data_IF_389234634235
#
_entry.id   IF_389234634235
#
_cell.length_a   1.000
_cell.length_b   1.000
_cell.length_c   1.000
_cell.angle_alpha   90.00
_cell.angle_beta   90.00
_cell.angle_gamma   90.00
#
_symmetry.space_group_name_H-M   'P 1'
#
loop_
_entity.id
_entity.type
_entity.pdbx_description
1 polymer ?
#
# COMPACT_ATOMS: atom_id res chain seq x y z
N UNK A 1 3.31 -9.14 -2.86
CA UNK A 1 4.36 -8.36 -2.35
C UNK A 1 3.87 -8.05 -0.74
N UNK A 2 5.03 -8.32 0.47
CA UNK A 2 4.16 -7.84 1.86
C UNK A 2 5.40 -6.67 2.14
N UNK A 3 4.93 -5.86 3.15
CA UNK A 3 5.64 -5.33 3.59
C UNK A 3 4.80 -4.71 5.22
N UNK A 4 5.75 -5.36 6.27
CA UNK A 4 5.25 -5.03 7.81
C UNK A 4 5.40 -4.25 8.42
N UNK A 5 5.12 -2.99 8.51
CA UNK A 5 5.89 -1.97 9.50
C UNK A 5 5.36 -1.66 11.17
N UNK A 6 5.86 -1.64 12.00
CA UNK A 6 5.79 -1.21 13.31
C UNK A 6 5.02 0.17 13.02
N UNK A 7 4.01 0.30 14.31
CA UNK A 7 2.63 1.42 14.25
C UNK A 7 3.71 2.33 14.84
N UNK A 8 4.46 2.11 15.54
CA UNK A 8 5.64 3.20 15.86
C UNK A 8 6.47 3.70 14.41
N UNK A 9 6.27 4.87 13.93
CA UNK A 9 7.49 5.11 12.83
C UNK A 9 8.86 5.19 13.11
N UNK A 10 9.23 4.32 11.51
CA UNK A 10 10.91 4.50 11.68
C UNK A 10 11.42 2.88 11.95
N UNK A 11 10.81 1.91 12.13
CA UNK A 11 10.85 0.36 12.04
C UNK A 11 10.37 -0.17 11.29
N UNK A 12 11.21 -0.91 10.40
CA UNK A 12 10.70 -2.05 9.01
C UNK A 12 10.80 -3.08 9.74
N UNK A 13 9.73 -4.00 9.86
CA UNK A 13 9.51 -5.56 10.60
C UNK A 13 9.67 -6.35 9.46
N UNK A 14 9.54 -6.85 8.45
CA UNK A 14 9.83 -7.52 7.31
C UNK A 14 9.50 -6.65 6.06
N UNK A 15 10.24 -7.07 4.94
CA UNK A 15 9.78 -7.25 3.18
C UNK A 15 10.08 -8.17 2.41
N UNK A 16 8.90 -8.56 1.78
CA UNK A 16 8.66 -9.97 0.72
C UNK A 16 8.26 -9.74 -0.38
N UNK A 17 8.92 -10.43 -1.27
CA UNK A 17 8.16 -10.39 -2.54
C UNK A 17 8.20 -11.70 -3.21
N UNK A 18 7.34 -12.26 -3.78
CA UNK A 18 6.93 -13.36 -4.23
C UNK A 18 7.95 -13.86 -5.31
N UNK A 19 8.53 -12.97 -5.91
CA UNK A 19 9.59 -13.69 -6.97
C UNK A 19 10.93 -13.24 -6.16
N UNK A 20 11.76 -13.86 -6.01
CA UNK A 20 12.55 -14.40 -5.41
C UNK A 20 13.69 -15.39 -5.87
N UNK A 21 14.85 -15.17 -5.64
CA UNK A 21 15.64 -15.80 -6.23
C UNK A 21 16.91 -16.39 -5.10
N UNK A 22 17.92 -17.01 -5.03
CA UNK A 22 18.73 -17.75 -4.28
C UNK A 22 20.13 -16.63 -4.29
N UNK A 23 20.24 -15.93 -3.44
CA UNK A 23 21.30 -14.74 -3.53
C UNK A 23 22.63 -15.57 -3.34
N UNK A 24 22.91 -17.01 -2.52
CA UNK A 24 24.29 -17.89 -2.77
C UNK A 24 24.57 -18.26 -3.79
N UNK A 25 23.76 -18.57 -5.21
CA UNK A 25 23.84 -18.83 -6.39
C UNK A 25 23.21 -17.96 -7.51
N UNK A 26 24.12 -17.44 -7.91
CA UNK A 26 23.68 -16.08 -8.90
C UNK A 26 23.73 -16.46 -10.17
N UNK A 27 24.25 -17.83 -10.61
CA UNK A 27 24.00 -18.44 -12.11
C UNK A 27 23.11 -18.70 -12.56
N UNK A 28 22.31 -17.91 -13.89
CA UNK A 28 21.60 -17.79 -14.74
C UNK A 28 19.63 -17.53 -14.20
N UNK A 29 20.52 -16.60 -13.19
CA UNK A 29 18.73 -16.07 -12.95
C UNK A 29 18.50 -15.37 -13.77
N UNK A 30 17.20 -15.17 -13.99
CA UNK A 30 16.09 -14.37 -14.72
C UNK A 30 16.05 -12.81 -14.31
N UNK A 31 16.74 -12.21 -14.53
CA UNK A 31 16.53 -10.30 -14.45
C UNK A 31 15.21 -10.24 -14.15
N UNK A 32 14.32 -10.33 -14.21
CA UNK A 32 12.50 -10.40 -13.81
C UNK A 32 12.71 -10.36 -12.38
N UNK A 33 13.30 -11.54 -11.69
CA UNK A 33 12.82 -12.35 -10.74
C UNK A 33 13.63 -11.53 -9.22
N UNK A 34 14.92 -10.74 -10.23
CA UNK A 34 15.66 -9.84 -9.01
C UNK A 34 15.03 -8.90 -8.13
N UNK A 35 13.88 -7.88 -8.73
CA UNK A 35 13.45 -6.56 -8.79
C UNK A 35 12.91 -7.37 -6.96
N UNK A 36 13.17 -6.12 -6.01
CA UNK A 36 12.32 -6.28 -4.94
C UNK A 36 11.18 -5.34 -5.00
N UNK A 37 10.42 -5.64 -5.72
CA UNK A 37 8.95 -5.42 -6.12
C UNK A 37 8.40 -4.43 -4.99
N UNK A 38 8.45 -4.86 -3.87
CA UNK A 38 7.56 -4.33 -2.81
C UNK A 38 8.28 -3.04 -2.81
N UNK A 39 9.03 -2.60 -3.24
CA UNK A 39 10.23 -1.18 -3.66
C UNK A 39 9.91 -0.48 -5.15
N UNK A 40 10.20 -1.55 -6.05
CA UNK A 40 10.30 -0.87 -6.90
C UNK A 40 8.92 -0.80 -8.12
N UNK A 41 7.71 -1.51 -7.62
CA UNK A 41 6.37 -1.16 -8.68
C UNK A 41 6.07 -0.34 -8.44
N UNK A 42 5.20 0.14 -8.97
CA UNK A 42 4.04 1.64 -9.12
C UNK A 42 2.79 0.87 -9.32
N UNK A 43 1.68 0.59 -8.61
CA UNK A 43 0.35 0.58 -8.61
C UNK A 43 -0.75 1.28 -8.23
N UNK A 44 -1.62 1.72 -8.68
CA UNK A 44 -3.16 2.49 -8.37
C UNK A 44 -3.22 1.50 -6.85
N UNK A 45 -2.96 2.91 -6.34
CA UNK A 45 -4.06 2.43 -4.67
C UNK A 45 -5.48 2.64 -4.81
N UNK A 46 -5.97 1.56 -4.82
CA UNK A 46 -7.72 1.77 -4.76
C UNK A 46 -8.23 2.20 -3.67
N UNK A 47 -9.33 1.72 -2.97
CA UNK A 47 -10.11 1.64 -2.62
C UNK A 47 -9.38 2.27 -0.46
N UNK A 48 -8.27 1.68 -0.18
CA UNK A 48 -6.76 1.77 0.30
C UNK A 48 -7.00 3.17 0.91
N UNK A 49 -6.71 4.45 -0.26
CA UNK A 49 -6.58 5.87 -0.36
C UNK A 49 -8.12 6.46 0.15
N UNK A 50 -9.42 5.80 -0.06
CA UNK A 50 -10.21 6.70 0.83
C UNK A 50 -10.13 6.95 2.19
N UNK A 51 -9.77 6.04 2.67
CA UNK A 51 -9.17 6.23 4.58
C UNK A 51 -8.63 7.89 4.22
N UNK A 52 -7.80 8.12 3.92
CA UNK A 52 -6.76 9.24 3.60
C UNK A 52 -7.94 10.73 3.56
N UNK A 53 -8.53 10.59 2.55
CA UNK A 53 -9.98 11.46 2.39
C UNK A 53 -11.06 11.32 3.39
N UNK A 54 -11.30 10.34 3.90
CA UNK A 54 -12.22 10.72 5.03
C UNK A 54 -12.02 10.94 6.11
N UNK A 55 -10.29 10.94 6.54
CA UNK A 55 -10.01 11.20 7.41
C UNK A 55 -9.19 12.97 6.79
N UNK A 56 -9.04 13.42 6.30
CA UNK A 56 -9.14 14.31 5.80
C UNK A 56 -10.43 15.31 5.82
N UNK A 57 -11.41 15.06 5.38
CA UNK A 57 -12.33 15.57 5.35
C UNK A 57 -13.66 15.71 6.93
N UNK A 58 -13.01 15.03 7.42
CA UNK A 58 -13.73 15.13 8.86
C UNK A 58 -12.05 15.69 9.88
N UNK A 59 -11.28 16.01 9.81
CA UNK A 59 -10.05 16.92 10.12
C UNK A 59 -10.42 18.02 9.61
N UNK A 60 -10.92 18.56 8.12
CA UNK A 60 -11.63 20.25 8.09
C UNK A 60 -12.82 20.77 8.08
N UNK A 61 -13.32 19.47 8.61
CA UNK A 61 -14.97 19.41 9.37
C UNK A 61 -16.27 19.55 8.45
N UNK A 62 -15.78 19.25 7.07
CA UNK A 62 -16.92 19.44 5.97
C UNK A 62 -17.74 18.18 6.21
N UNK A 63 -17.56 17.15 7.21
CA UNK A 63 -18.39 15.77 7.40
C UNK A 63 -18.08 15.83 8.79
N UNK A 64 -19.08 15.69 9.38
CA UNK A 64 -19.17 14.91 10.87
C UNK A 64 -19.30 13.35 10.88
N UNK A 65 -18.95 13.13 12.17
CA UNK A 65 -18.88 11.57 12.41
C UNK A 65 -20.28 10.83 11.83
N UNK A 66 -21.67 11.72 12.70
CA UNK A 66 -22.83 11.15 12.51
C UNK A 66 -23.81 11.63 11.38
N UNK A 67 -22.72 12.45 10.42
CA UNK A 67 -23.39 12.60 8.95
C UNK A 67 -23.95 11.61 8.13
N UNK A 68 -25.11 11.63 7.76
CA UNK A 68 -25.51 10.44 6.46
C UNK A 68 -25.33 10.98 5.40
N UNK A 69 -24.39 10.47 4.33
CA UNK A 69 -23.96 10.75 3.05
C UNK A 69 -24.86 9.80 2.15
N UNK A 70 -25.87 10.63 0.74
CA UNK A 70 -26.49 9.83 0.18
C UNK A 70 -25.08 9.73 -1.37
N UNK A 71 -25.51 8.45 -1.19
CA UNK A 71 -24.71 8.00 -2.05
C UNK A 71 -25.21 7.58 -3.60
N UNK A 72 -26.49 8.14 -4.11
CA UNK A 72 -26.72 8.08 -5.01
C UNK A 72 -26.05 9.23 -5.81
N UNK A 73 -24.65 8.90 -6.76
CA UNK A 73 -24.37 9.71 -7.77
C UNK A 73 -24.66 9.00 -9.20
N UNK A 74 -25.51 8.28 -9.23
CA UNK A 74 -26.24 8.29 -11.13
C UNK A 74 -27.83 8.56 -11.09
N UNK A 75 -27.80 9.44 -11.67
CA UNK A 75 -29.28 10.05 -12.82
C UNK A 75 -28.33 10.66 -13.85
#
# INVERSE_FOLDING_TARGET
>A
MVVLLDANPGKILAIVSRMSFNINNVNNILKYVTKNRAITDVFERGFTIKYMIIITVLKIGIVKKNNILSSDWYK
#
